data_IF_162652986448
#
_entry.id   IF_162652986448
#
_cell.length_a   1.000
_cell.length_b   1.000
_cell.length_c   1.000
_cell.angle_alpha   90.00
_cell.angle_beta   90.00
_cell.angle_gamma   90.00
#
_symmetry.space_group_name_H-M   'P 1'
#
loop_
_entity.id
_entity.type
_entity.pdbx_description
1 polymer ?
#
# COMPACT_ATOMS: atom_id res chain seq x y z
N UNK A 1 37.67 5.12 14.08
CA UNK A 1 36.36 4.27 14.07
C UNK A 1 35.13 4.57 13.57
N UNK A 2 34.74 3.38 12.53
CA UNK A 2 34.03 3.65 11.17
C UNK A 2 32.91 3.53 11.99
N UNK A 3 31.98 5.01 11.83
CA UNK A 3 30.85 4.97 12.44
C UNK A 3 29.58 4.32 11.18
N UNK A 4 28.70 3.62 11.44
CA UNK A 4 28.30 2.55 10.94
C UNK A 4 27.22 3.15 10.09
N UNK A 5 27.23 2.82 8.19
CA UNK A 5 26.06 3.49 7.58
C UNK A 5 24.98 3.10 7.92
N UNK A 6 24.28 3.81 8.61
CA UNK A 6 22.74 3.69 9.10
C UNK A 6 21.58 4.63 8.11
N UNK A 7 21.11 4.06 7.43
CA UNK A 7 19.89 4.20 6.21
C UNK A 7 18.77 3.31 5.94
N UNK A 8 17.71 3.59 6.35
CA UNK A 8 16.17 3.24 5.96
C UNK A 8 15.41 3.81 7.24
N UNK A 9 14.31 2.79 7.26
CA UNK A 9 12.92 3.40 8.36
C UNK A 9 13.28 2.50 9.15
N UNK A 10 13.02 3.99 10.61
CA UNK A 10 13.21 2.79 11.85
C UNK A 10 12.33 2.50 12.92
N UNK A 11 11.23 3.31 12.59
CA UNK A 11 10.00 3.38 13.04
C UNK A 11 8.97 4.01 12.28
N UNK A 12 7.42 3.39 12.66
CA UNK A 12 6.54 3.59 12.16
C UNK A 12 5.59 3.77 12.75
N UNK A 13 4.44 4.85 12.96
CA UNK A 13 3.40 5.21 14.05
C UNK A 13 2.35 5.29 12.62
N UNK A 14 0.89 4.66 12.92
CA UNK A 14 0.47 5.32 12.59
C UNK A 14 -1.14 5.59 13.28
N UNK A 15 -2.13 6.29 12.92
CA UNK A 15 -3.34 6.41 13.53
C UNK A 15 -4.74 6.43 12.45
N UNK A 16 -5.46 5.49 12.64
CA UNK A 16 -6.65 5.80 11.85
C UNK A 16 -7.61 6.55 11.91
N UNK A 17 -7.61 7.70 10.82
CA UNK A 17 -8.56 8.40 11.26
C UNK A 17 -10.11 8.09 10.84
N UNK A 18 -10.37 7.48 9.37
CA UNK A 18 -11.64 6.56 8.92
C UNK A 18 -11.27 5.38 8.22
N UNK A 19 -12.41 4.94 7.67
CA UNK A 19 -12.71 3.52 6.95
C UNK A 19 -10.71 3.26 6.04
N UNK A 20 -10.81 4.21 5.24
CA UNK A 20 -9.29 3.94 4.36
C UNK A 20 -8.72 5.21 4.47
N UNK A 21 -8.70 5.95 5.39
CA UNK A 21 -8.03 6.86 5.68
C UNK A 21 -7.42 7.04 7.28
N UNK A 22 -5.79 7.19 7.12
CA UNK A 22 -4.93 7.16 8.56
C UNK A 22 -3.81 8.32 8.19
N UNK A 23 -3.08 8.52 9.20
CA UNK A 23 -2.36 9.22 9.78
C UNK A 23 -0.95 8.30 9.94
N UNK A 24 -0.29 8.93 9.28
CA UNK A 24 0.64 7.76 9.46
C UNK A 24 2.73 8.62 9.13
N UNK A 25 3.70 8.28 10.34
CA UNK A 25 4.21 8.96 10.44
C UNK A 25 5.64 8.02 10.40
N UNK A 26 6.77 7.82 9.46
CA UNK A 26 7.80 7.46 9.23
C UNK A 26 8.80 8.18 9.93
N UNK A 27 10.07 7.37 10.40
CA UNK A 27 11.18 8.20 11.41
C UNK A 27 12.54 7.24 10.37
N UNK A 28 13.34 7.97 9.83
CA UNK A 28 14.25 7.58 8.57
C UNK A 28 15.75 8.34 9.12
N UNK A 29 16.24 7.14 9.29
CA UNK A 29 17.75 7.32 9.46
C UNK A 29 18.69 7.49 7.94
N UNK A 30 19.36 8.49 8.66
CA UNK A 30 20.20 9.13 7.04
C UNK A 30 21.39 9.12 7.66
N UNK A 31 22.23 8.49 6.71
CA UNK A 31 23.91 8.13 6.34
C UNK A 31 24.30 9.57 6.99
N UNK A 32 25.53 9.51 7.81
CA UNK A 32 26.28 10.56 8.48
C UNK A 32 27.20 10.80 7.38
N UNK A 33 27.24 12.25 7.07
CA UNK A 33 26.86 13.71 8.23
C UNK A 33 25.70 14.24 8.18
N UNK A 34 24.42 13.26 7.53
CA UNK A 34 23.41 13.91 7.33
C UNK A 34 22.29 13.99 8.38
N UNK A 35 21.34 14.55 8.29
CA UNK A 35 20.53 14.24 10.16
C UNK A 35 19.69 13.59 9.41
N UNK A 36 19.00 12.34 10.27
CA UNK A 36 17.97 11.83 10.26
C UNK A 36 16.57 12.73 9.49
N UNK A 37 15.62 11.95 9.01
CA UNK A 37 14.29 12.68 8.63
C UNK A 37 13.57 12.06 9.41
N UNK A 38 11.91 12.60 9.14
CA UNK A 38 11.18 12.27 9.58
C UNK A 38 9.98 12.40 7.97
N UNK A 39 8.87 11.94 8.05
CA UNK A 39 7.96 12.02 7.25
C UNK A 39 6.16 11.36 8.12
N UNK A 40 5.77 12.73 8.25
CA UNK A 40 4.82 12.28 8.20
C UNK A 40 3.59 12.70 7.33
N UNK A 41 2.74 12.00 6.67
CA UNK A 41 1.79 12.07 6.51
C UNK A 41 -0.08 11.50 6.48
N UNK A 42 -0.69 12.01 5.43
CA UNK A 42 -2.53 11.56 5.67
C UNK A 42 -2.14 10.76 4.37
N UNK A 43 -2.80 9.34 4.35
CA UNK A 43 -2.84 8.39 3.51
C UNK A 43 -4.53 8.02 3.42
N UNK A 44 -5.01 8.01 2.42
CA UNK A 44 -6.31 7.94 2.22
C UNK A 44 -6.50 7.18 0.37
N UNK A 45 -7.78 6.64 0.41
CA UNK A 45 -7.82 5.52 -0.63
C UNK A 45 -9.11 5.96 -1.46
N UNK A 46 -9.30 6.67 -2.27
CA UNK A 46 -10.73 6.50 -3.35
C UNK A 46 -10.72 5.33 -3.92
N UNK A 47 -12.05 5.10 -4.27
CA UNK A 47 -12.67 4.01 -4.84
C UNK A 47 -13.19 5.11 -6.47
N UNK A 48 -12.47 4.50 -7.41
CA UNK A 48 -13.06 5.20 -8.71
C UNK A 48 -12.98 3.70 -9.91
N UNK A 49 -13.46 2.79 -9.29
CA UNK A 49 -13.86 1.60 -9.88
C UNK A 49 -14.81 1.88 -11.16
N UNK A 50 -16.05 2.45 -10.82
CA UNK A 50 -16.89 3.26 -11.77
C UNK A 50 -16.40 3.96 -13.32
N UNK A 51 -15.57 4.36 -13.59
CA UNK A 51 -14.88 5.39 -14.41
C UNK A 51 -14.07 4.48 -15.19
N UNK A 52 -12.91 4.31 -14.21
CA UNK A 52 -11.67 3.43 -14.35
C UNK A 52 -11.08 2.40 -13.58
N UNK A 53 -12.07 1.48 -13.16
CA UNK A 53 -11.57 0.28 -12.63
C UNK A 53 -10.56 0.47 -11.85
N UNK A 54 -10.56 1.19 -10.78
CA UNK A 54 -8.95 0.77 -10.17
C UNK A 54 -9.12 1.85 -8.94
N UNK A 55 -8.81 1.21 -7.87
CA UNK A 55 -8.75 1.90 -6.76
C UNK A 55 -7.07 3.20 -6.85
N UNK A 56 -7.41 4.37 -6.23
CA UNK A 56 -6.10 5.51 -5.95
C UNK A 56 -6.22 5.43 -4.56
N UNK A 57 -4.70 5.32 -4.22
CA UNK A 57 -4.18 5.44 -2.72
C UNK A 57 -3.25 6.94 -3.05
N UNK A 58 -3.53 7.84 -2.37
CA UNK A 58 -3.03 9.09 -2.23
C UNK A 58 -2.34 9.27 -0.91
N UNK A 59 -1.22 9.68 -0.97
CA UNK A 59 -0.39 9.57 0.51
C UNK A 59 -0.22 11.44 0.49
N UNK A 60 0.17 12.32 1.44
CA UNK A 60 0.02 13.93 0.89
C UNK A 60 0.87 14.41 2.87
N UNK A 61 2.15 15.17 2.62
CA UNK A 61 2.38 15.45 3.58
C UNK A 61 1.55 16.31 4.67
N UNK A 62 1.60 15.90 6.27
CA UNK A 62 0.77 16.44 6.82
C UNK A 62 2.46 17.82 7.53
N UNK A 63 1.62 18.70 7.42
CA UNK A 63 2.86 20.08 7.98
C UNK A 63 2.14 20.61 9.22
N UNK A 64 2.59 21.51 9.97
CA UNK A 64 1.81 22.09 10.94
C UNK A 64 1.39 23.62 10.49
N UNK A 65 2.65 24.08 9.69
CA UNK A 65 2.91 25.04 9.09
C UNK A 65 1.77 25.23 7.67
N UNK A 66 1.21 24.43 7.17
CA UNK A 66 0.07 23.92 6.41
C UNK A 66 -1.38 23.41 6.45
N UNK A 67 -1.55 23.22 7.77
CA UNK A 67 -2.81 22.44 7.75
C UNK A 67 -3.55 22.93 7.16
N UNK A 68 -4.38 22.39 6.89
CA UNK A 68 -5.99 22.61 5.69
C UNK A 68 -7.03 22.40 6.83
N UNK A 69 -8.15 22.96 6.81
CA UNK A 69 -8.97 23.36 7.52
C UNK A 69 -10.38 21.77 7.89
N UNK A 70 -9.48 20.36 7.16
CA UNK A 70 -10.43 19.57 7.11
C UNK A 70 -9.46 18.14 8.17
N UNK A 71 -8.34 18.94 8.36
CA UNK A 71 -6.89 18.05 9.02
C UNK A 71 -7.75 18.79 10.55
N UNK A 72 -8.35 17.94 11.33
CA UNK A 72 -8.27 18.01 12.83
C UNK A 72 -7.87 17.73 13.53
N UNK A 73 -7.07 16.59 13.00
CA UNK A 73 -6.29 15.83 13.90
C UNK A 73 -4.62 16.88 14.12
N UNK A 74 -3.88 16.40 15.18
CA UNK A 74 -2.86 16.98 15.82
C UNK A 74 -1.85 16.16 15.09
N UNK A 75 -1.36 16.84 14.45
CA UNK A 75 0.10 16.68 13.92
C UNK A 75 1.23 16.71 14.59
N UNK A 76 2.14 15.74 14.63
CA UNK A 76 3.02 15.38 15.31
C UNK A 76 4.44 16.92 15.04
N UNK A 77 5.47 17.48 15.61
CA UNK A 77 6.27 18.23 15.43
C UNK A 77 7.23 17.16 14.95
N UNK A 78 8.63 17.65 14.15
CA UNK A 78 9.40 16.85 14.16
C UNK A 78 10.14 17.03 15.51
N UNK A 79 11.54 16.12 15.85
CA UNK A 79 11.83 15.51 16.64
C UNK A 79 13.23 16.87 16.72
N UNK A 80 13.70 17.03 17.47
CA UNK A 80 15.04 17.71 17.69
C UNK A 80 16.18 17.30 16.35
N UNK A 81 16.65 18.67 15.29
CA UNK A 81 17.46 18.21 14.13
C UNK A 81 16.81 17.20 13.81
N UNK A 82 15.76 16.75 13.23
CA UNK A 82 15.08 16.25 12.04
C UNK A 82 14.35 16.86 11.30
N UNK A 83 14.82 16.97 10.33
CA UNK A 83 13.93 17.28 9.02
C UNK A 83 12.34 16.80 8.73
N UNK A 84 11.57 17.11 8.15
CA UNK A 84 10.67 17.04 7.88
C UNK A 84 10.86 16.20 6.18
N UNK A 85 10.76 15.26 5.43
CA UNK A 85 10.49 15.16 4.05
C UNK A 85 8.99 15.37 3.83
N UNK A 86 8.98 16.72 2.91
CA UNK A 86 8.06 17.08 1.76
C UNK A 86 7.57 15.81 0.72
N UNK A 87 6.74 15.13 0.77
CA UNK A 87 6.23 14.09 0.16
C UNK A 87 4.38 14.40 -0.76
N UNK A 88 4.24 14.20 -1.70
CA UNK A 88 2.84 14.00 -2.54
C UNK A 88 3.43 12.90 -3.99
N UNK A 89 2.30 11.96 -3.35
CA UNK A 89 2.22 11.13 -3.94
C UNK A 89 1.55 9.67 -3.96
N UNK A 90 0.82 9.05 -5.48
CA UNK A 90 -0.14 8.01 -5.51
C UNK A 90 0.31 7.18 -5.62
N UNK A 91 -0.71 5.96 -5.62
CA UNK A 91 -0.42 4.65 -5.79
C UNK A 91 -1.77 4.32 -6.47
N UNK A 92 -1.84 3.71 -7.95
CA UNK A 92 -3.11 3.19 -8.56
C UNK A 92 -2.73 2.12 -8.53
N UNK A 93 -4.41 1.27 -8.15
CA UNK A 93 -4.51 -0.62 -8.07
C UNK A 93 -5.23 -0.87 -8.71
N UNK A 94 -4.76 -1.08 -10.01
CA UNK A 94 -6.01 -1.48 -11.29
C UNK A 94 -5.78 -3.28 -11.27
N UNK A 95 -6.99 -4.11 -10.65
CA UNK A 95 -7.61 -5.10 -11.48
C UNK A 95 -7.24 -5.80 -12.50
N UNK A 96 -6.57 -6.68 -12.85
CA UNK A 96 -6.31 -7.10 -14.47
C UNK A 96 -7.21 -8.76 -14.48
N UNK A 97 -7.40 -9.37 -13.37
CA UNK A 97 -8.37 -10.64 -13.33
C UNK A 97 -8.43 -10.89 -11.62
N UNK A 98 -8.84 -12.04 -11.19
CA UNK A 98 -9.26 -12.55 -10.02
C UNK A 98 -8.13 -12.41 -8.85
N UNK A 99 -6.47 -12.98 -9.67
CA UNK A 99 -5.24 -12.83 -8.78
C UNK A 99 -4.46 -12.37 -9.38
N UNK A 100 -4.51 -11.05 -9.42
CA UNK A 100 -3.22 -10.20 -10.70
C UNK A 100 -4.05 -8.99 -10.32
N UNK A 101 -3.01 -7.97 -10.49
CA UNK A 101 -3.22 -6.31 -9.92
C UNK A 101 -2.08 -5.83 -10.54
N UNK A 102 -2.18 -4.58 -11.49
CA UNK A 102 -1.37 -3.67 -11.98
C UNK A 102 -1.12 -2.37 -10.80
N UNK A 103 0.00 -2.09 -10.37
CA UNK A 103 0.15 -1.26 -9.16
C UNK A 103 0.93 0.09 -10.09
N UNK A 104 0.32 0.62 -10.51
CA UNK A 104 1.45 1.89 -10.72
C UNK A 104 1.63 3.61 -9.80
N UNK A 105 3.17 3.85 -9.19
CA UNK A 105 3.42 4.43 -8.41
C UNK A 105 4.15 5.60 -8.70
N UNK A 106 3.79 6.74 -8.06
CA UNK A 106 4.54 8.07 -8.30
C UNK A 106 4.76 8.96 -7.73
N UNK A 107 5.99 9.23 -7.23
CA UNK A 107 6.29 9.95 -5.40
C UNK A 107 6.87 11.02 -5.96
N UNK A 108 6.84 12.28 -5.36
CA UNK A 108 7.53 13.41 -5.35
C UNK A 108 8.50 13.66 -3.50
N UNK A 109 9.51 13.47 -3.65
CA UNK A 109 10.10 13.86 -2.45
C UNK A 109 10.64 15.04 -2.39
N UNK A 110 10.78 16.07 -1.60
CA UNK A 110 12.08 16.93 -0.73
C UNK A 110 12.32 16.21 0.54
N UNK A 111 13.45 16.37 0.22
CA UNK A 111 14.05 15.44 1.53
C UNK A 111 14.57 17.08 2.46
N UNK A 112 14.37 18.25 1.85
CA UNK A 112 15.04 19.62 2.16
C UNK A 112 16.72 19.40 2.07
N UNK A 113 17.16 18.86 1.56
CA UNK A 113 18.66 18.89 0.72
C UNK A 113 19.14 18.28 -0.30
N UNK A 114 20.04 18.59 -0.76
CA UNK A 114 20.59 17.89 -2.11
C UNK A 114 20.75 16.62 -1.74
N UNK A 115 20.30 15.87 -2.69
CA UNK A 115 20.21 14.39 -2.33
C UNK A 115 22.00 14.10 -2.99
N UNK A 116 22.97 13.12 -2.20
CA UNK A 116 23.68 12.67 -2.64
C UNK A 116 23.63 11.47 -3.67
N UNK A 117 24.27 11.33 -4.71
CA UNK A 117 24.20 10.36 -5.91
C UNK A 117 23.96 9.08 -5.52
N UNK A 118 24.99 8.44 -4.46
CA UNK A 118 24.98 7.09 -3.41
C UNK A 118 23.54 7.23 -2.47
N UNK A 119 23.11 7.76 -2.37
CA UNK A 119 21.65 7.87 -1.84
C UNK A 119 20.60 7.28 -2.74
N UNK A 120 20.59 7.82 -4.19
CA UNK A 120 19.67 7.84 -5.40
C UNK A 120 20.03 6.55 -5.85
N UNK A 121 21.72 6.20 -5.90
CA UNK A 121 21.82 4.66 -6.39
C UNK A 121 21.48 3.76 -5.67
N UNK A 122 21.72 4.00 -4.09
CA UNK A 122 20.80 2.94 -3.36
C UNK A 122 19.31 2.93 -3.24
N UNK A 123 18.67 3.74 -3.48
CA UNK A 123 17.33 4.17 -3.09
C UNK A 123 16.90 3.39 -4.86
N UNK A 124 17.22 3.72 -5.75
CA UNK A 124 16.90 3.06 -7.12
C UNK A 124 17.35 1.91 -7.26
N UNK A 125 18.58 1.30 -7.34
CA UNK A 125 19.21 -0.05 -7.41
C UNK A 125 18.54 -1.30 -6.16
N UNK A 126 18.97 -0.82 -5.16
CA UNK A 126 18.79 -1.44 -4.09
C UNK A 126 17.25 -1.83 -3.45
N UNK A 127 16.72 -0.43 -2.90
CA UNK A 127 15.69 -0.62 -1.85
C UNK A 127 14.64 -0.26 -2.65
N UNK A 128 13.88 0.14 -3.92
CA UNK A 128 13.57 0.06 -4.43
C UNK A 128 12.65 -1.59 -5.04
N UNK A 129 14.10 -2.47 -5.33
CA UNK A 129 13.76 -3.46 -5.75
C UNK A 129 13.38 -4.70 -4.68
N UNK A 130 14.36 -4.47 -3.36
CA UNK A 130 13.90 -5.18 -2.30
C UNK A 130 12.53 -4.92 -1.42
N UNK A 131 12.39 -3.56 -1.45
CA UNK A 131 10.95 -3.52 -1.25
C UNK A 131 9.80 -3.92 -2.14
N UNK A 132 9.87 -3.83 -3.11
CA UNK A 132 8.88 -4.62 -4.26
C UNK A 132 8.45 -5.96 -4.04
N UNK A 133 9.60 -6.29 -3.81
CA UNK A 133 9.87 -8.18 -3.53
C UNK A 133 9.34 -8.50 -2.09
N UNK A 134 9.87 -7.74 -0.86
CA UNK A 134 9.00 -8.03 0.07
C UNK A 134 7.70 -7.62 -0.09
N UNK A 135 6.89 -6.34 -0.69
CA UNK A 135 5.61 -6.46 -0.57
C UNK A 135 4.96 -7.62 -1.79
N UNK A 136 5.38 -7.77 -2.52
CA UNK A 136 5.08 -9.09 -3.09
C UNK A 136 5.15 -10.23 -2.27
N UNK A 137 5.81 -10.66 -1.87
CA UNK A 137 5.80 -11.79 -0.72
C UNK A 137 4.78 -11.73 0.10
N UNK A 138 4.75 -10.08 1.09
CA UNK A 138 3.25 -10.07 1.53
C UNK A 138 2.16 -10.26 1.48
N UNK A 139 2.14 -9.86 0.12
CA UNK A 139 0.77 -10.17 -0.84
C UNK A 139 0.27 -11.38 -0.87
N UNK A 140 1.42 -12.19 -1.70
CA UNK A 140 1.23 -13.56 -1.47
C UNK A 140 0.82 -14.50 -0.45
N UNK A 141 1.69 -13.50 0.76
CA UNK A 141 1.59 -14.79 1.99
C UNK A 141 0.19 -14.07 2.70
N UNK A 142 -0.67 -12.83 2.57
CA UNK A 142 -0.96 -12.42 3.09
C UNK A 142 -2.86 -12.89 3.13
N UNK A 143 -2.91 -14.25 2.13
CA UNK A 143 -3.47 -15.26 1.93
C UNK A 143 -3.80 -16.38 3.22
N UNK A 144 -2.84 -15.94 4.07
CA UNK A 144 -2.77 -17.01 5.70
C UNK A 144 -2.55 -16.09 6.65
N UNK A 145 -2.18 -16.73 7.75
CA UNK A 145 -1.77 -16.21 9.37
C UNK A 145 -2.40 -14.85 9.43
N UNK A 146 -1.04 -14.04 9.93
CA UNK A 146 -1.44 -12.87 10.49
C UNK A 146 -2.80 -12.05 9.78
N UNK A 147 -1.91 -11.97 8.11
CA UNK A 147 -3.13 -11.16 7.48
C UNK A 147 -4.46 -11.48 7.14
N UNK A 148 -4.15 -12.71 7.15
CA UNK A 148 -5.83 -13.14 7.46
C UNK A 148 -6.73 -12.72 8.08
N UNK A 149 -6.20 -12.99 9.23
CA UNK A 149 -7.01 -12.28 10.76
C UNK A 149 -6.82 -11.22 10.52
N UNK A 150 -6.58 -10.42 10.38
CA UNK A 150 -6.72 -8.92 10.11
C UNK A 150 -7.76 -8.54 8.95
N UNK A 151 -7.77 -9.13 8.08
CA UNK A 151 -9.01 -9.02 7.01
C UNK A 151 -10.03 -9.34 7.60
N UNK A 152 -10.35 -10.76 8.44
CA UNK A 152 -11.51 -11.19 9.08
C UNK A 152 -11.60 -10.25 10.09
N UNK A 153 -11.11 -9.26 11.05
CA UNK A 153 -11.10 -8.47 11.88
C UNK A 153 -11.71 -6.75 11.26
N UNK A 154 -11.50 -6.91 9.78
CA UNK A 154 -12.19 -5.76 9.34
C UNK A 154 -12.80 -5.87 7.94
N UNK A 155 -14.06 -6.49 8.65
CA UNK A 155 -14.78 -7.34 7.11
C UNK A 155 -15.35 -6.07 6.46
N UNK A 156 -15.79 -5.14 7.72
CA UNK A 156 -16.40 -4.24 6.80
C UNK A 156 -15.52 -2.95 5.40
N UNK A 157 -14.40 -3.26 5.88
CA UNK A 157 -13.44 -2.35 4.73
C UNK A 157 -13.39 -3.84 3.47
N UNK A 158 -13.08 -5.15 3.77
CA UNK A 158 -12.91 -5.97 2.50
C UNK A 158 -14.05 -6.33 1.99
N UNK A 159 -14.88 -6.55 2.35
CA UNK A 159 -16.23 -6.67 1.66
C UNK A 159 -17.00 -6.00 1.21
N UNK A 160 -16.97 -4.33 1.24
CA UNK A 160 -16.80 -3.41 0.44
C UNK A 160 -16.07 -3.20 -1.02
N UNK A 161 -14.93 -3.76 -0.65
CA UNK A 161 -13.80 -3.82 -1.98
C UNK A 161 -14.18 -4.99 -2.43
N UNK A 162 -14.91 -5.81 -2.21
CA UNK A 162 -15.04 -7.08 -2.89
C UNK A 162 -16.97 -7.03 -3.28
N UNK A 163 -17.28 -7.03 -3.12
CA UNK A 163 -19.05 -5.97 -3.64
C UNK A 163 -18.39 -4.77 -4.96
N UNK A 164 -17.58 -4.13 -4.75
CA UNK A 164 -17.26 -3.21 -5.68
C UNK A 164 -16.39 -4.04 -7.02
N UNK A 165 -15.73 -4.99 -6.56
CA UNK A 165 -14.86 -5.56 -7.81
C UNK A 165 -15.84 -6.38 -8.11
N UNK A 166 -17.30 -7.08 -7.82
CA UNK A 166 -18.46 -7.67 -8.13
C UNK A 166 -19.31 -6.98 -9.49
N UNK A 167 -19.74 -5.44 -8.51
CA UNK A 167 -20.14 -4.60 -9.57
C UNK A 167 -19.51 -4.19 -10.92
N UNK A 168 -18.25 -4.36 -10.72
CA UNK A 168 -17.38 -3.81 -11.77
C UNK A 168 -17.07 -5.18 -12.84
N UNK A 169 -17.75 -6.29 -12.65
CA UNK A 169 -17.26 -7.67 -13.18
C UNK A 169 -16.14 -8.41 -12.82
N UNK A 170 -15.38 -8.06 -12.28
CA UNK A 170 -13.95 -8.72 -12.10
C UNK A 170 -13.72 -9.73 -11.23
N UNK A 171 -14.91 -9.58 -10.83
CA UNK A 171 -15.18 -11.22 -10.08
C UNK A 171 -15.95 -12.02 -10.44
N UNK A 172 -16.09 -13.51 -10.48
CA UNK A 172 -17.31 -13.90 -10.99
C UNK A 172 -18.27 -13.85 -10.07
N UNK A 173 -19.47 -13.79 -10.01
CA UNK A 173 -20.64 -13.78 -8.76
C UNK A 173 -21.21 -15.47 -8.36
N UNK A 174 -20.41 -16.47 -9.06
CA UNK A 174 -20.70 -17.85 -8.86
C UNK A 174 -19.60 -18.49 -7.94
N UNK A 175 -19.35 -19.30 -7.14
CA UNK A 175 -18.99 -20.04 -6.20
C UNK A 175 -18.03 -21.15 -7.86
N UNK A 176 -16.41 -21.07 -7.66
CA UNK A 176 -16.31 -22.08 -8.47
C UNK A 176 -16.54 -23.58 -7.88
N UNK A 177 -17.20 -23.76 -9.76
CA UNK A 177 -17.74 -25.04 -10.31
C UNK A 177 -16.88 -26.47 -9.22
N UNK A 178 -17.20 -26.98 -8.76
CA UNK A 178 -15.87 -28.42 -8.42
C UNK A 178 -15.64 -29.23 -9.50
N UNK A 179 -14.39 -28.67 -10.07
CA UNK A 179 -13.95 -29.58 -10.92
C UNK A 179 -14.00 -31.46 -10.46
N UNK A 180 -15.70 -31.96 -10.74
CA UNK A 180 -15.82 -32.96 -10.26
C UNK A 180 -17.18 -33.68 -10.75
N UNK A 181 -17.66 -32.64 -11.26
CA UNK A 181 -19.54 -33.36 -11.44
C UNK A 181 -19.71 -33.25 -13.28
N UNK A 182 -18.72 -34.32 -13.86
CA UNK A 182 -18.65 -34.58 -15.12
C UNK A 182 -18.10 -35.34 -15.89
N UNK A 183 -19.03 -36.46 -15.34
CA UNK A 183 -18.55 -38.09 -15.77
C UNK A 183 -19.95 -39.19 -15.03
N UNK A 184 -21.05 -38.56 -14.98
CA UNK A 184 -22.29 -39.65 -15.08
C UNK A 184 -23.14 -39.10 -15.98
N UNK A 185 -23.28 -39.61 -17.34
CA UNK A 185 -24.52 -39.39 -18.22
C UNK A 185 -24.26 -40.09 -19.85
N UNK A 186 -23.71 -41.45 -19.36
CA UNK A 186 -23.25 -42.16 -20.99
C UNK A 186 -24.28 -43.38 -20.72
N UNK A 187 -25.45 -42.74 -21.52
CA UNK A 187 -26.45 -43.93 -21.29
C UNK A 187 -26.73 -44.79 -22.40
N UNK A 188 -26.39 -46.41 -21.98
CA UNK A 188 -25.95 -47.19 -22.85
C UNK A 188 -27.86 -47.61 -23.63
N UNK A 189 -27.06 -47.09 -25.00
CA UNK A 189 -27.95 -47.33 -25.94
C UNK A 189 -27.59 -48.42 -26.98
N UNK A 190 -27.73 -49.51 -26.10
CA UNK A 190 -27.18 -50.81 -26.77
C UNK A 190 -28.52 -51.83 -26.83
N UNK A 191 -29.86 -51.80 -26.36
CA UNK A 191 -30.25 -52.51 -26.43
C UNK A 191 -31.89 -52.35 -26.65
N UNK A 192 -32.36 -52.16 -28.04
CA UNK A 192 -33.66 -52.42 -28.88
C UNK A 192 -32.93 -51.81 -30.24
#
# INVERSE_FOLDING_TARGET
MLRRLRLGLRKVENERLGRVDQMVQFHIDFPWPFASRDACFEVFAVDDFERNSQIVVKMITLDNSCKTPRQTMTIPDPARRVERILVDGSLVIKPLGPDSSLLSLLWHENCGMRIPVFMLDFATKLFARSAFEAFRTTCISARDGELKRRRSLNENLYSFIADRLVQVGLMPTSPPRSVGDEEEGREDLSKL
#
